data_IF_574111899807
#
_entry.id   IF_574111899807
#
_cell.length_a   1.000
_cell.length_b   1.000
_cell.length_c   1.000
_cell.angle_alpha   90.00
_cell.angle_beta   90.00
_cell.angle_gamma   90.00
#
_symmetry.space_group_name_H-M   'P 1'
#
loop_
_entity.id
_entity.type
_entity.pdbx_description
1 polymer ?
#
# COMPACT_ATOMS: atom_id res chain seq x y z
N UNK A 1 -33.97 33.28 -16.66
CA UNK A 1 -32.74 33.49 -16.42
C UNK A 1 -31.74 32.38 -16.24
N UNK A 2 -31.69 31.44 -17.26
CA UNK A 2 -30.77 30.37 -17.31
C UNK A 2 -29.78 30.63 -17.30
N UNK A 3 -28.12 30.58 -16.15
CA UNK A 3 -27.55 29.80 -15.76
C UNK A 3 -26.36 28.97 -16.53
N UNK A 4 -26.05 29.16 -17.17
CA UNK A 4 -25.13 27.83 -18.44
C UNK A 4 -24.21 27.70 -17.82
N UNK A 5 -23.78 26.47 -16.86
CA UNK A 5 -22.27 25.99 -16.23
C UNK A 5 -21.21 25.79 -17.68
N UNK A 6 -19.77 25.99 -16.81
CA UNK A 6 -18.56 26.33 -17.47
C UNK A 6 -17.89 25.45 -18.70
N UNK A 7 -17.43 25.74 -19.18
CA UNK A 7 -16.73 24.58 -20.19
C UNK A 7 -15.88 23.92 -19.48
N UNK A 8 -15.75 23.05 -19.09
CA UNK A 8 -14.30 21.96 -18.59
C UNK A 8 -13.76 21.70 -19.96
N UNK A 9 -12.67 21.88 -20.08
CA UNK A 9 -11.81 21.49 -21.41
C UNK A 9 -11.26 20.12 -21.07
N UNK A 10 -12.02 19.41 -21.64
CA UNK A 10 -11.23 17.92 -22.67
C UNK A 10 -9.70 17.78 -22.59
N UNK A 11 -9.55 16.68 -22.05
CA UNK A 11 -8.10 16.17 -21.91
C UNK A 11 -7.64 15.26 -21.72
N UNK A 12 -8.17 14.46 -23.08
CA UNK A 12 -6.76 13.43 -23.68
C UNK A 12 -5.71 12.67 -22.75
N UNK A 13 -6.06 11.44 -23.30
CA UNK A 13 -5.30 10.84 -22.37
C UNK A 13 -4.16 10.42 -23.62
N UNK A 14 -2.81 11.01 -22.94
CA UNK A 14 -1.63 10.69 -23.18
C UNK A 14 -1.32 9.10 -22.71
N UNK A 15 -1.07 8.28 -23.52
CA UNK A 15 -0.06 7.11 -23.31
C UNK A 15 1.51 7.63 -23.40
N UNK A 16 2.03 7.62 -22.55
CA UNK A 16 3.42 7.68 -22.23
C UNK A 16 4.26 6.33 -21.84
N UNK A 17 5.31 5.65 -23.35
CA UNK A 17 5.58 4.52 -23.18
C UNK A 17 6.83 5.04 -22.53
N UNK A 18 8.14 3.72 -21.58
CA UNK A 18 9.04 3.52 -21.57
C UNK A 18 10.14 4.75 -21.70
N UNK A 19 10.95 4.75 -20.73
CA UNK A 19 12.44 4.78 -20.56
C UNK A 19 12.94 3.97 -19.36
N UNK A 20 13.98 3.48 -19.31
CA UNK A 20 14.77 2.73 -17.99
C UNK A 20 15.98 3.95 -17.57
N UNK A 21 15.95 3.75 -16.08
CA UNK A 21 17.78 3.80 -15.80
C UNK A 21 17.45 3.28 -14.26
N UNK A 22 18.42 2.92 -13.77
CA UNK A 22 18.74 2.34 -12.50
C UNK A 22 19.26 3.21 -11.25
N UNK A 23 18.87 2.99 -10.21
CA UNK A 23 19.87 3.77 -9.03
C UNK A 23 19.83 2.56 -8.14
N UNK A 24 21.14 1.73 -7.60
CA UNK A 24 21.16 1.27 -6.64
C UNK A 24 21.30 2.12 -5.28
N UNK A 25 20.36 1.15 -4.24
CA UNK A 25 20.76 1.31 -2.84
C UNK A 25 20.41 0.18 -1.82
N UNK A 26 21.67 -0.17 -1.48
CA UNK A 26 21.42 -1.37 -0.17
C UNK A 26 21.12 -1.20 0.95
N UNK A 27 19.90 -1.77 1.60
CA UNK A 27 19.88 -2.06 2.54
C UNK A 27 19.38 -2.71 3.26
N UNK A 28 19.93 -4.05 4.20
CA UNK A 28 19.33 -4.81 5.22
C UNK A 28 18.44 -5.56 5.08
N UNK A 29 18.62 -7.23 4.77
CA UNK A 29 17.91 -8.09 4.80
C UNK A 29 17.77 -8.76 6.38
N UNK A 30 16.23 -8.69 6.46
CA UNK A 30 15.54 -9.33 7.60
C UNK A 30 14.55 -10.71 6.81
N UNK A 31 15.04 -11.73 6.31
CA UNK A 31 14.84 -12.62 6.01
C UNK A 31 12.93 -12.86 6.01
N UNK A 32 12.36 -12.52 5.07
CA UNK A 32 10.57 -12.40 5.46
C UNK A 32 10.26 -13.30 3.84
N UNK A 33 9.23 -13.58 4.13
CA UNK A 33 8.79 -14.70 3.05
C UNK A 33 8.27 -14.31 1.86
N UNK A 34 8.61 -15.20 0.79
CA UNK A 34 8.58 -14.55 -0.79
C UNK A 34 6.62 -14.67 -0.50
N UNK A 35 6.49 -13.63 -1.40
CA UNK A 35 5.29 -13.82 -2.46
C UNK A 35 5.02 -15.11 -3.58
N UNK A 36 4.24 -15.23 -4.14
CA UNK A 36 4.08 -16.75 -4.86
C UNK A 36 5.11 -15.86 -6.42
N UNK A 37 5.38 -15.00 -6.17
CA UNK A 37 5.75 -13.79 -6.89
C UNK A 37 7.94 -14.06 -6.68
N UNK A 38 8.16 -14.64 -5.50
CA UNK A 38 9.55 -14.24 -5.00
C UNK A 38 9.83 -13.28 -3.84
N UNK A 39 8.91 -12.33 -3.75
CA UNK A 39 8.69 -10.65 -3.47
C UNK A 39 8.53 -10.13 -1.84
N UNK A 40 9.45 -10.02 -1.48
CA UNK A 40 9.18 -9.73 0.47
C UNK A 40 7.83 -8.77 -0.01
N UNK A 41 7.12 -9.20 0.56
CA UNK A 41 5.67 -8.01 0.87
C UNK A 41 6.27 -6.99 2.18
N UNK A 42 6.41 -6.00 1.97
CA UNK A 42 6.09 -5.38 3.28
C UNK A 42 5.27 -3.99 3.50
N UNK A 43 4.79 -4.02 4.85
CA UNK A 43 3.58 -3.39 4.95
C UNK A 43 3.61 -1.95 6.08
N UNK A 44 3.13 -1.58 5.38
CA UNK A 44 2.81 0.10 6.71
C UNK A 44 1.50 0.15 6.95
N UNK A 45 1.22 -0.28 8.42
CA UNK A 45 0.08 -0.16 8.94
C UNK A 45 -0.85 1.35 9.07
N UNK A 46 -1.77 1.82 9.43
CA UNK A 46 -2.18 2.60 9.81
C UNK A 46 -3.57 2.64 10.43
N UNK A 47 -3.99 3.56 11.69
CA UNK A 47 -5.54 3.20 12.21
C UNK A 47 -5.17 3.34 13.85
N UNK A 48 -5.94 3.05 14.73
CA UNK A 48 -6.08 3.33 16.01
C UNK A 48 -4.86 1.98 16.11
N UNK A 49 -4.12 2.23 17.27
CA UNK A 49 -3.03 1.53 17.98
C UNK A 49 -3.46 -0.46 18.36
N UNK A 50 -4.87 -0.28 19.06
CA UNK A 50 -5.07 -1.55 19.26
C UNK A 50 -5.67 -2.77 17.70
N UNK A 51 -5.80 -1.82 16.66
CA UNK A 51 -6.49 -2.40 15.11
C UNK A 51 -4.41 -2.42 14.65
N UNK A 52 -3.82 -1.65 15.04
CA UNK A 52 -2.56 -2.17 14.15
C UNK A 52 -1.90 -3.27 14.29
N UNK A 53 -2.31 -3.47 16.29
CA UNK A 53 -1.54 -5.01 16.49
C UNK A 53 -2.19 -6.20 16.11
N UNK A 54 -3.01 -5.86 15.72
CA UNK A 54 -4.24 -6.76 15.37
C UNK A 54 -3.65 -7.54 13.53
N UNK A 55 -3.57 -6.11 13.39
CA UNK A 55 -3.02 -6.60 11.71
C UNK A 55 -1.40 -6.43 11.77
N UNK A 56 -0.78 -6.39 12.91
CA UNK A 56 0.70 -6.64 12.55
C UNK A 56 1.19 -8.12 13.04
N UNK A 57 0.28 -8.65 13.89
CA UNK A 57 0.05 -10.13 14.27
C UNK A 57 -0.21 -10.71 13.02
N UNK A 58 -1.09 -10.64 12.62
CA UNK A 58 -1.68 -11.62 11.12
C UNK A 58 -0.74 -11.30 9.98
N UNK A 59 -0.21 -10.16 9.60
CA UNK A 59 1.36 -10.15 8.59
C UNK A 59 1.99 -10.55 8.80
N UNK A 60 2.75 -10.73 10.69
CA UNK A 60 4.06 -11.85 11.19
C UNK A 60 3.41 -13.21 10.86
N UNK A 61 2.36 -13.45 11.10
CA UNK A 61 1.93 -14.85 10.82
C UNK A 61 1.64 -15.78 9.36
N UNK A 62 1.56 -14.66 8.36
CA UNK A 62 1.63 -14.99 7.08
C UNK A 62 2.95 -14.29 6.32
N UNK A 63 4.08 -14.47 7.09
CA UNK A 63 5.21 -13.94 6.82
C UNK A 63 5.70 -13.10 6.12
N UNK A 64 5.00 -11.93 6.42
CA UNK A 64 5.34 -10.28 5.78
C UNK A 64 6.02 -9.22 6.88
N UNK A 65 6.51 -8.47 6.67
CA UNK A 65 7.40 -7.76 7.43
C UNK A 65 6.82 -6.02 7.46
N UNK A 66 6.40 -6.04 8.80
CA UNK A 66 5.90 -4.75 9.53
C UNK A 66 6.59 -3.57 9.77
N UNK A 67 6.71 -2.30 8.79
CA UNK A 67 7.18 -1.39 8.92
C UNK A 67 6.74 -0.51 10.49
N UNK A 68 7.75 -0.30 11.40
CA UNK A 68 7.38 0.52 12.50
C UNK A 68 6.16 1.52 12.40
N UNK A 69 5.38 1.02 13.22
CA UNK A 69 3.85 2.07 13.29
C UNK A 69 4.41 3.06 13.68
N UNK A 70 4.64 4.63 13.02
CA UNK A 70 4.60 6.14 13.22
C UNK A 70 3.62 6.34 12.76
N UNK A 71 2.46 7.38 13.95
CA UNK A 71 1.46 8.29 13.59
C UNK A 71 1.40 9.38 12.51
N UNK A 72 1.22 9.38 11.26
CA UNK A 72 1.19 10.32 10.17
C UNK A 72 2.84 10.17 9.21
N UNK A 73 3.30 8.83 9.57
CA UNK A 73 4.98 9.31 8.50
C UNK A 73 4.39 8.23 7.47
N UNK A 74 5.21 8.48 6.26
CA UNK A 74 5.31 7.28 5.21
C UNK A 74 6.03 6.78 5.21
N UNK A 75 6.39 6.02 4.60
CA UNK A 75 8.03 5.15 4.72
C UNK A 75 8.27 4.55 3.54
N UNK A 76 9.13 4.85 2.10
CA UNK A 76 8.94 4.61 0.98
C UNK A 76 9.36 2.89 0.68
N UNK A 77 9.86 2.17 2.12
CA UNK A 77 10.34 1.19 1.81
C UNK A 77 9.16 0.49 1.99
N UNK A 78 7.87 1.24 2.04
CA UNK A 78 6.37 0.31 1.60
C UNK A 78 6.56 -0.17 0.07
N UNK A 79 5.74 -2.00 0.22
CA UNK A 79 4.99 -1.97 -0.63
C UNK A 79 3.36 -1.92 -0.63
N UNK A 80 2.79 -1.99 0.77
CA UNK A 80 1.64 -2.30 1.04
C UNK A 80 1.37 -1.44 1.69
N UNK A 81 0.16 -0.45 1.73
CA UNK A 81 -0.07 0.56 3.01
C UNK A 81 -2.10 -0.12 2.80
N UNK A 82 -2.37 -0.53 4.39
CA UNK A 82 -3.67 -1.26 4.72
C UNK A 82 -3.72 -0.02 5.78
N UNK A 83 -5.28 0.09 6.20
CA UNK A 83 -6.29 1.01 6.30
C UNK A 83 -7.33 0.70 6.70
N UNK A 84 -7.65 0.90 7.55
CA UNK A 84 -9.84 0.71 8.01
C UNK A 84 -9.99 2.10 7.40
N UNK A 85 -9.52 3.51 7.51
CA UNK A 85 -10.42 4.60 6.58
C UNK A 85 -9.26 5.04 5.86
N UNK A 86 -9.76 5.07 4.49
CA UNK A 86 -8.81 5.73 3.52
C UNK A 86 -8.96 7.27 3.53
N UNK A 87 -8.47 8.00 4.67
CA UNK A 87 -8.60 9.20 4.86
C UNK A 87 -7.23 9.98 3.87
N UNK A 88 -7.53 11.04 3.70
CA UNK A 88 -6.82 12.12 3.27
C UNK A 88 -5.40 12.62 4.21
N UNK A 89 -4.67 11.06 4.55
CA UNK A 89 -3.44 11.43 5.15
C UNK A 89 -2.27 11.71 4.26
N UNK A 90 -1.30 11.95 4.91
CA UNK A 90 0.16 12.04 4.09
C UNK A 90 0.66 10.24 4.07
N UNK A 91 0.34 9.33 4.66
CA UNK A 91 0.50 8.13 4.34
C UNK A 91 -0.15 7.49 2.50
N UNK A 92 -1.28 8.00 2.96
CA UNK A 92 -2.15 7.82 2.09
C UNK A 92 -1.70 7.99 0.60
N UNK A 93 -1.87 9.62 0.82
CA UNK A 93 -0.70 10.54 -0.46
C UNK A 93 0.07 9.93 -0.81
N UNK A 94 0.99 9.92 -0.56
CA UNK A 94 2.30 9.32 -0.62
C UNK A 94 2.53 7.70 -0.91
N UNK A 95 1.80 6.99 -0.45
CA UNK A 95 1.63 5.75 -1.10
C UNK A 95 0.87 5.87 -2.42
N UNK A 96 -0.11 6.93 -2.69
CA UNK A 96 -1.08 6.83 -4.62
C UNK A 96 0.19 7.36 -5.50
N UNK A 97 0.88 8.59 -4.64
CA UNK A 97 1.93 8.95 -5.76
C UNK A 97 3.55 8.11 -5.65
N UNK A 98 3.30 7.32 -4.61
CA UNK A 98 4.51 6.12 -5.04
C UNK A 98 3.99 4.76 -5.53
N UNK A 99 2.85 4.63 -6.04
CA UNK A 99 1.86 3.92 -6.86
C UNK A 99 1.61 2.49 -6.20
N UNK A 100 2.08 2.00 -4.47
CA UNK A 100 1.63 1.38 -3.44
C UNK A 100 0.34 1.12 -3.48
N UNK A 101 0.08 -0.31 -3.21
CA UNK A 101 -0.91 -1.02 -2.78
C UNK A 101 -1.31 -0.32 -1.67
N UNK A 102 -3.38 0.28 -1.97
CA UNK A 102 -3.93 0.67 -0.70
C UNK A 102 -4.53 -0.63 -0.53
N UNK A 103 -5.07 -1.15 0.75
CA UNK A 103 -5.98 -2.46 1.16
C UNK A 103 -6.41 -1.79 2.28
N UNK A 104 -7.79 -2.27 2.75
CA UNK A 104 -8.46 -2.41 3.79
C UNK A 104 -8.15 -3.65 4.57
N UNK A 105 -8.32 -3.74 5.80
CA UNK A 105 -8.70 -4.47 7.26
C UNK A 105 -8.74 -6.38 6.32
N UNK A 106 -9.93 -5.64 5.59
CA UNK A 106 -10.68 -7.17 4.99
C UNK A 106 -9.76 -8.13 4.26
N UNK A 107 -8.85 -7.07 3.26
CA UNK A 107 -7.94 -7.81 2.88
C UNK A 107 -6.88 -8.84 3.84
N UNK A 108 -6.53 -8.42 4.71
CA UNK A 108 -5.58 -8.97 6.22
C UNK A 108 -6.72 -10.52 6.62
N UNK A 109 -8.07 -10.22 6.75
CA UNK A 109 -8.64 -11.16 7.10
C UNK A 109 -9.07 -12.32 6.45
N UNK A 110 -8.78 -12.23 5.15
CA UNK A 110 -9.42 -13.29 3.82
C UNK A 110 -7.86 -13.33 3.31
N UNK A 111 -7.06 -12.50 3.66
CA UNK A 111 -5.61 -13.57 3.34
C UNK A 111 -5.05 -14.85 4.65
N UNK A 112 -5.43 -13.99 6.13
CA UNK A 112 -5.46 -15.00 7.23
C UNK A 112 -6.11 -16.07 6.90
N UNK A 113 -7.31 -15.81 6.46
CA UNK A 113 -8.18 -17.58 6.19
C UNK A 113 -7.92 -18.11 5.22
N UNK A 114 -6.82 -17.66 4.55
CA UNK A 114 -6.52 -18.10 3.03
C UNK A 114 -5.00 -18.64 3.93
N UNK A 115 -4.23 -18.45 4.66
CA UNK A 115 -3.43 -18.88 4.85
C UNK A 115 -2.36 -18.59 4.25
N UNK A 116 -2.63 -17.66 3.23
CA UNK A 116 -1.37 -16.89 2.51
C UNK A 116 -1.88 -15.23 2.19
N UNK A 117 -0.98 -14.67 1.87
CA UNK A 117 -1.29 -13.84 0.87
C UNK A 117 -2.21 -13.42 -0.04
N UNK A 118 -3.69 -12.73 -0.44
CA UNK A 118 -4.08 -13.17 -1.83
C UNK A 118 -3.69 -11.75 -2.76
N UNK A 119 -3.98 -11.92 -3.57
CA UNK A 119 -3.99 -11.19 -4.31
C UNK A 119 -4.78 -9.51 -4.11
N UNK A 120 -4.10 -8.57 -4.71
CA UNK A 120 -3.94 -7.10 -4.36
C UNK A 120 -5.48 -6.41 -4.92
N UNK A 121 -5.74 -7.60 -6.04
CA UNK A 121 -7.57 -7.09 -6.72
C UNK A 121 -8.41 -8.36 -6.62
N UNK A 122 -8.04 -9.13 -5.68
CA UNK A 122 -8.89 -10.39 -5.22
C UNK A 122 -10.17 -10.06 -4.10
#
# INVERSE_FOLDING_TARGET
QAVEPPPWPASSSARCTDTKKAADSKASSTASAPDSRGNVRVFLLGGANDHVKRMEKVVKSLGGVCLPHRKNQYDPQCTHVVLADLKRTEKVLCAMVAAKWLLGEDYLTESARAGHFLPETS
#
